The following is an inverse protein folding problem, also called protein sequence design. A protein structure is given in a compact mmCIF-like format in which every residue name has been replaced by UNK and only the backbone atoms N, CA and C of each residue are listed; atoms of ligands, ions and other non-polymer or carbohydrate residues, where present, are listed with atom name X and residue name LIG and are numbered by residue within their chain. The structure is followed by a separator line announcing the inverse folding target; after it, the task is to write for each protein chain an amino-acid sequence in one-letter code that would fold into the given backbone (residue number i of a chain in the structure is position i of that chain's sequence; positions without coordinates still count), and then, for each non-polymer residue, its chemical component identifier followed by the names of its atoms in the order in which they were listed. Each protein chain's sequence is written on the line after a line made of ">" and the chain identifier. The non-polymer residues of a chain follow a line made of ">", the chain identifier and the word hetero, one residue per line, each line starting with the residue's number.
data_IF_157797701922
#
_entry.id   IF_157797701922
#
_cell.length_a   1.000
_cell.length_b   1.000
_cell.length_c   1.000
_cell.angle_alpha   90.00
_cell.angle_beta   90.00
_cell.angle_gamma   90.00
#
_symmetry.space_group_name_H-M   'P 1'
#
loop_
_entity.id
_entity.type
_entity.pdbx_description
1 polymer ?
#
# COMPACT_ATOMS: atom_id res chain seq x y z
N UNK A 1 -12.60 6.53 2.78
CA UNK A 1 -11.35 6.73 3.71
C UNK A 1 -10.85 7.81 3.03
N UNK A 2 -10.99 9.04 1.55
CA UNK A 2 -10.75 9.65 0.86
C UNK A 2 -10.94 10.66 1.81
N UNK A 3 -12.24 10.85 1.66
CA UNK A 3 -13.44 11.74 2.00
C UNK A 3 -13.37 12.13 3.76
N UNK A 4 -12.59 10.83 4.82
CA UNK A 4 -12.49 10.80 6.09
C UNK A 4 -11.29 11.66 6.00
N UNK A 5 -10.44 11.56 5.37
CA UNK A 5 -8.92 12.54 5.13
C UNK A 5 -9.18 13.79 5.41
N UNK A 6 -10.12 14.24 4.11
CA UNK A 6 -10.70 15.74 3.79
C UNK A 6 -11.25 16.37 4.95
N UNK A 7 -12.46 15.30 5.29
CA UNK A 7 -13.18 16.23 6.39
C UNK A 7 -12.35 16.48 7.88
N UNK A 8 -11.37 15.26 8.14
CA UNK A 8 -10.40 15.19 9.00
C UNK A 8 -9.64 16.76 9.46
N UNK A 9 -8.81 17.10 7.99
CA UNK A 9 -8.31 18.03 7.85
C UNK A 9 -9.07 19.23 7.62
N UNK A 10 -10.32 19.66 7.36
CA UNK A 10 -11.23 20.07 7.64
C UNK A 10 -11.38 20.91 9.12
N UNK A 11 -11.62 19.77 9.68
CA UNK A 11 -11.80 20.21 11.65
C UNK A 11 -10.58 21.09 12.47
N UNK A 12 -9.74 21.12 11.43
CA UNK A 12 -8.12 21.92 12.16
C UNK A 12 -7.32 20.69 11.75
N UNK A 13 -6.06 21.41 12.23
CA UNK A 13 -4.71 20.85 12.87
C UNK A 13 -4.02 19.95 11.68
N UNK A 14 -4.40 19.64 10.57
CA UNK A 14 -3.63 18.87 9.57
C UNK A 14 -4.07 19.65 8.27
N UNK A 15 -2.81 20.46 7.11
CA UNK A 15 -3.05 20.92 6.11
C UNK A 15 -3.36 19.65 5.30
N UNK A 16 -4.36 20.13 4.66
CA UNK A 16 -5.26 18.99 3.17
C UNK A 16 -4.62 19.03 2.37
N UNK A 17 -3.62 17.80 1.74
CA UNK A 17 -2.63 17.89 0.41
C UNK A 17 -3.51 17.25 -0.57
N UNK A 18 -4.02 17.45 -1.84
CA UNK A 18 -4.85 16.95 -2.89
C UNK A 18 -4.22 15.47 -3.42
N UNK A 19 -2.89 15.85 -3.35
CA UNK A 19 -1.68 14.71 -3.86
C UNK A 19 -2.09 13.25 -3.01
N UNK A 20 -2.02 13.37 -1.81
CA UNK A 20 -2.84 12.43 -0.47
C UNK A 20 -4.13 11.85 -0.34
N UNK A 21 -5.25 13.28 -0.36
CA UNK A 21 -6.31 12.88 -0.62
C UNK A 21 -6.51 12.08 -2.32
N UNK A 22 -5.90 11.87 -3.34
CA UNK A 22 -6.00 11.40 -4.62
C UNK A 22 -5.11 10.18 -4.81
N UNK A 23 -4.10 9.75 -3.80
CA UNK A 23 -3.67 8.92 -3.52
C UNK A 23 -4.47 7.52 -2.76
N UNK A 24 -5.03 8.24 -1.27
CA UNK A 24 -5.94 7.55 -1.02
C UNK A 24 -7.23 7.21 -1.45
N UNK A 25 -7.86 8.15 -2.42
CA UNK A 25 -9.12 7.77 -3.37
C UNK A 25 -8.83 6.40 -4.34
N UNK A 26 -7.24 6.35 -5.31
CA UNK A 26 -7.70 5.42 -5.97
C UNK A 26 -6.35 4.06 -5.48
N UNK A 27 -5.97 4.42 -4.27
CA UNK A 27 -4.89 3.35 -3.94
C UNK A 27 -5.30 1.77 -3.72
N UNK A 28 -6.69 1.56 -4.20
CA UNK A 28 -7.58 0.49 -4.33
C UNK A 28 -7.81 0.17 -5.68
N UNK A 29 -7.46 0.42 -6.69
CA UNK A 29 -8.07 0.78 -7.84
C UNK A 29 -6.90 0.56 -8.71
N UNK A 30 -6.90 0.10 -9.95
CA UNK A 30 -5.76 -0.02 -11.22
C UNK A 30 -4.83 1.11 -11.28
N UNK A 31 -3.39 1.11 -11.20
CA UNK A 31 -2.81 2.25 -11.10
C UNK A 31 -2.88 2.75 -12.26
N UNK A 32 -3.43 2.16 -13.16
CA UNK A 32 -3.25 3.19 -14.55
C UNK A 32 -4.90 4.06 -14.48
N UNK A 33 -5.48 3.68 -13.72
CA UNK A 33 -6.49 5.07 -13.50
C UNK A 33 -6.19 6.40 -12.60
N UNK A 34 -5.56 5.92 -11.51
CA UNK A 34 -4.92 7.01 -10.52
C UNK A 34 -3.84 7.74 -11.34
N UNK A 35 -3.07 7.11 -12.00
CA UNK A 35 -2.04 7.89 -12.61
C UNK A 35 -2.90 8.90 -13.97
N UNK A 36 -3.47 8.03 -14.79
CA UNK A 36 -4.21 9.28 -15.75
C UNK A 36 -5.21 10.09 -14.65
N UNK A 37 -5.43 10.21 -14.02
CA UNK A 37 -6.32 11.12 -12.85
C UNK A 37 -5.07 12.12 -12.61
N UNK A 38 -4.12 11.63 -12.18
CA UNK A 38 -2.88 12.68 -11.81
C UNK A 38 -2.68 13.38 -12.66
N UNK A 39 -2.63 13.18 -13.96
CA UNK A 39 -1.98 13.52 -15.73
C UNK A 39 -2.81 14.82 -15.99
N UNK A 40 -4.12 14.58 -15.59
CA UNK A 40 -5.01 15.62 -15.90
C UNK A 40 -5.45 16.40 -15.34
N UNK A 41 -5.21 16.34 -14.01
CA UNK A 41 -5.38 16.70 -12.67
C UNK A 41 -4.33 17.73 -11.96
N UNK A 42 -3.28 17.24 -12.01
CA UNK A 42 -2.36 18.04 -11.16
C UNK A 42 -1.36 19.11 -12.43
N UNK A 43 -1.72 19.02 -13.19
CA UNK A 43 -0.96 20.15 -13.85
C UNK A 43 0.67 19.91 -13.90
N UNK A 44 1.51 20.93 -13.67
CA UNK A 44 2.90 21.10 -13.23
C UNK A 44 3.28 19.53 -12.29
N UNK A 45 2.05 19.30 -11.53
CA UNK A 45 2.99 18.81 -10.18
C UNK A 45 2.76 17.40 -10.91
N UNK A 46 2.57 17.13 -11.64
CA UNK A 46 1.87 15.70 -11.91
C UNK A 46 2.72 14.62 -11.68
N UNK A 47 4.51 14.83 -11.82
CA UNK A 47 5.47 14.17 -11.11
C UNK A 47 5.78 13.72 -9.95
N UNK A 48 5.21 15.14 -8.87
CA UNK A 48 4.91 14.74 -7.86
C UNK A 48 3.68 13.95 -6.93
N UNK A 49 2.74 14.35 -7.51
CA UNK A 49 1.74 13.47 -7.42
C UNK A 49 1.72 12.16 -7.56
N UNK A 50 2.42 12.25 -8.63
CA UNK A 50 2.94 10.42 -9.04
C UNK A 50 3.66 9.82 -8.39
N UNK A 51 4.56 10.32 -7.92
CA UNK A 51 5.31 9.84 -6.65
C UNK A 51 4.82 9.41 -5.39
N UNK A 52 4.24 10.48 -4.87
CA UNK A 52 3.52 9.94 -3.74
C UNK A 52 2.13 8.79 -4.28
N UNK A 53 1.34 8.74 -5.16
CA UNK A 53 0.76 7.62 -5.24
C UNK A 53 1.42 6.14 -5.32
N UNK A 54 2.60 6.40 -5.49
CA UNK A 54 3.35 5.06 -6.33
C UNK A 54 3.70 4.51 -4.65
N UNK A 55 4.22 5.70 -4.09
CA UNK A 55 4.65 5.29 -2.43
C UNK A 55 3.56 4.87 -1.08
N UNK A 56 2.50 5.52 -1.50
CA UNK A 56 1.39 5.23 -0.87
C UNK A 56 0.64 3.23 -1.42
N UNK A 57 0.93 3.56 -2.76
CA UNK A 57 0.51 2.47 -2.69
C UNK A 57 1.92 0.94 -2.42
N UNK A 58 2.87 1.24 -2.49
CA UNK A 58 3.75 0.55 -2.31
C UNK A 58 3.85 -0.10 -0.72
N UNK A 59 3.28 1.44 0.34
CA UNK A 59 2.99 1.41 1.64
C UNK A 59 2.20 -0.26 1.86
N UNK A 60 0.89 0.53 1.26
CA UNK A 60 -0.20 -0.53 1.46
C UNK A 60 0.40 -1.64 0.95
N UNK A 61 1.39 -2.02 -0.50
CA UNK A 61 1.16 -3.51 -0.25
C UNK A 61 2.11 -4.27 0.37
N UNK A 62 3.42 -3.28 0.79
CA UNK A 62 3.91 -4.02 2.03
C UNK A 62 3.43 -4.44 2.95
N UNK A 63 2.22 -3.50 3.83
CA UNK A 63 1.68 -4.47 4.80
C UNK A 63 1.12 -5.88 4.70
N UNK A 64 0.95 -5.86 3.30
CA UNK A 64 0.26 -7.51 3.47
C UNK A 64 0.43 -8.36 3.64
N UNK A 65 2.21 -8.13 4.50
CA UNK A 65 2.74 -9.34 4.87
C UNK A 65 2.11 -9.79 6.24
N UNK A 66 1.18 -8.89 7.29
CA UNK A 66 0.22 -9.02 7.72
C UNK A 66 -1.20 -10.14 7.71
N UNK A 67 -0.94 -10.37 6.40
CA UNK A 67 -1.97 -11.49 6.11
C UNK A 67 -1.90 -12.81 5.72
N UNK A 68 0.02 -12.78 5.54
CA UNK A 68 0.74 -13.95 5.22
C UNK A 68 1.82 -13.57 4.37
N UNK A 69 2.85 -14.58 4.83
CA UNK A 69 4.22 -14.63 3.92
C UNK A 69 3.68 -14.20 2.83
N UNK A 70 2.84 -15.37 1.99
CA UNK A 70 2.83 -15.74 0.22
C UNK A 70 1.65 -14.43 0.11
N UNK A 71 1.49 -13.12 0.58
CA UNK A 71 0.16 -12.55 0.35
C UNK A 71 1.28 -10.89 -0.43
N UNK A 72 1.97 -10.85 -0.28
CA UNK A 72 3.13 -9.91 -0.97
C UNK A 72 3.76 -10.38 -2.52
N UNK A 73 3.65 -10.21 -3.43
CA UNK A 73 4.45 -10.74 -5.10
C UNK A 73 5.01 -8.93 -5.34
N UNK A 74 6.53 -9.38 -5.10
CA UNK A 74 7.57 -8.10 -4.56
C UNK A 74 7.79 -7.78 -6.25
N UNK A 75 7.23 -8.08 -7.52
CA UNK A 75 7.09 -7.66 -8.63
C UNK A 75 6.23 -6.49 -8.99
N UNK A 76 5.20 -6.64 -8.51
CA UNK A 76 4.16 -5.51 -8.35
C UNK A 76 4.66 -4.30 -7.55
N UNK A 77 5.19 -4.11 -6.56
CA UNK A 77 6.42 -2.80 -5.88
C UNK A 77 6.66 -1.76 -7.18
N UNK A 78 6.32 -0.94 -7.31
CA UNK A 78 6.46 0.20 -8.09
C UNK A 78 7.84 1.02 -7.78
N UNK A 79 8.32 1.28 -6.68
CA UNK A 79 9.72 2.04 -5.98
C UNK A 79 10.75 0.81 -5.82
N UNK A 80 11.89 1.09 -6.41
CA UNK A 80 12.81 0.70 -6.05
C UNK A 80 13.65 0.51 -4.37
N UNK A 81 12.75 1.48 -3.82
CA UNK A 81 13.17 1.90 -2.27
C UNK A 81 12.00 0.82 -1.85
N UNK A 82 10.77 0.56 -2.17
CA UNK A 82 10.21 -0.62 -1.58
C UNK A 82 10.15 -1.62 -1.92
N UNK A 83 10.94 -1.88 -3.16
CA UNK A 83 11.95 -3.18 -3.50
C UNK A 83 12.94 -3.98 -2.29
N UNK A 84 13.48 -2.94 -1.68
CA UNK A 84 14.77 -2.73 -0.76
C UNK A 84 14.09 -3.40 0.70
N UNK A 85 12.88 -3.22 0.94
CA UNK A 85 12.01 -2.88 2.18
C UNK A 85 11.68 -4.44 2.53
N UNK A 86 11.59 -5.33 1.61
CA UNK A 86 10.30 -6.39 1.70
C UNK A 86 10.56 -7.17 3.40
N UNK A 87 11.95 -7.33 3.69
CA UNK A 87 12.46 -7.67 5.03
C UNK A 87 12.29 -7.33 6.23
N UNK A 88 12.44 -5.80 6.08
CA UNK A 88 12.29 -4.98 7.10
C UNK A 88 10.60 -4.92 7.20
N UNK A 89 9.42 -4.82 6.30
CA UNK A 89 7.94 -5.18 6.23
C UNK A 89 7.75 -6.38 7.04
N UNK A 90 8.41 -7.35 6.80
CA UNK A 90 7.80 -8.61 7.65
C UNK A 90 8.26 -8.67 9.02
N UNK A 91 9.68 -8.29 8.93
CA UNK A 91 10.44 -8.08 10.48
C UNK A 91 9.32 -7.27 11.49
N UNK A 92 8.66 -6.25 10.67
CA UNK A 92 8.11 -5.78 11.70
C UNK A 92 6.25 -5.77 11.68
N UNK A 93 5.84 -6.98 11.10
CA UNK A 93 4.58 -7.72 11.36
C UNK A 93 4.93 -8.22 12.26
N UNK A 94 6.28 -9.23 11.97
CA UNK A 94 6.50 -10.28 12.90
C UNK A 94 6.46 -9.75 14.23
N UNK A 95 6.82 -8.51 14.59
CA UNK A 95 7.30 -7.94 15.92
C UNK A 95 5.91 -7.43 16.36
N UNK A 96 5.07 -6.60 15.63
CA UNK A 96 3.67 -6.01 16.03
C UNK A 96 2.85 -6.52 16.28
N UNK A 97 2.79 -7.85 16.03
CA UNK A 97 1.09 -8.67 15.79
C UNK A 97 1.57 -9.74 16.99
N UNK A 98 0.23 -9.46 17.45
CA UNK A 98 0.15 -10.81 18.87
C UNK A 98 0.89 -12.24 18.02
N UNK A 99 1.34 -13.00 18.95
CA UNK A 99 2.18 -14.33 18.54
C UNK A 99 1.31 -15.13 17.86
N UNK A 100 -0.34 -15.44 18.86
CA UNK A 100 -1.18 -16.28 18.79
C UNK A 100 -1.90 -15.84 17.26
N UNK A 101 -2.17 -14.40 17.07
CA UNK A 101 -2.49 -14.12 15.62
C UNK A 101 -1.80 -14.02 14.27
N UNK A 102 -0.36 -13.84 14.74
CA UNK A 102 0.79 -14.29 13.46
C UNK A 102 0.70 -15.71 13.34
N UNK A 103 0.83 -16.82 14.55
CA UNK A 103 0.77 -18.29 14.53
C UNK A 103 -0.84 -18.60 13.42
N UNK A 104 -1.38 -18.09 13.71
CA UNK A 104 -2.96 -18.62 12.86
C UNK A 104 -2.85 -18.04 11.43
N UNK A 105 -2.51 -16.61 11.02
CA UNK A 105 -2.45 -16.05 9.94
C UNK A 105 -1.54 -17.14 9.35
N UNK A 106 0.09 -17.07 9.55
CA UNK A 106 1.03 -17.73 9.02
C UNK A 106 0.79 -19.32 9.07
N UNK A 107 0.12 -19.89 9.80
CA UNK A 107 -0.27 -21.00 9.83
C UNK A 107 -1.64 -21.90 8.59
N UNK A 108 -1.61 -20.21 7.79
CA UNK A 108 -2.54 -20.46 6.62
C UNK A 108 -1.72 -20.93 5.23
N UNK A 109 -2.36 -22.07 4.63
CA UNK A 109 -2.01 -22.47 3.01
C UNK A 109 -1.77 -21.20 2.35
N UNK A 110 -1.54 -20.81 1.66
CA UNK A 110 -1.50 -19.84 0.22
C UNK A 110 -2.48 -20.45 -0.96
N UNK A 111 -3.42 -20.21 -0.59
CA UNK A 111 -4.17 -20.62 -1.72
C UNK A 111 -4.19 -20.88 -3.43
N UNK A 112 -3.30 -19.69 -3.65
CA UNK A 112 -2.80 -20.27 -5.36
C UNK A 112 -1.15 -20.88 -4.92
N UNK A 113 -0.23 -21.20 -4.22
CA UNK A 113 0.39 -21.86 -4.40
C UNK A 113 0.00 -22.95 -5.09
N UNK A 114 0.47 -23.40 -5.92
CA UNK A 114 0.37 -25.06 -7.13
C UNK A 114 0.79 -26.00 -5.60
N UNK A 115 -0.17 -27.20 -5.47
CA UNK A 115 -0.14 -27.62 -4.14
C UNK A 115 0.98 -28.48 -4.49
N UNK A 116 1.88 -28.69 -3.82
CA UNK A 116 3.39 -29.55 -3.92
C UNK A 116 3.43 -30.83 -4.56
N UNK A 117 3.48 -30.90 -6.14
CA UNK A 117 3.08 -31.92 -6.42
C UNK A 117 3.49 -33.36 -6.06
N UNK A 118 2.80 -34.00 -5.10
CA UNK A 118 3.43 -35.21 -4.60
C UNK A 118 2.88 -36.10 -4.87
#
# INVERSE_FOLDING_TARGET
>A
AANYYKDYCGKGGLEFLPEAYTAIWYHDRDDELGSRYIATHAGTEADSWLEVYRCFKDADALDRYRLGTWCLDKRFLRTDVAKTMTDFALMLVQRTIPEDELRRTYSQTDPFRPEDAE
#
